data_IF_437218265776
#
_entry.id   IF_437218265776
#
_cell.length_a   1.000
_cell.length_b   1.000
_cell.length_c   1.000
_cell.angle_alpha   90.00
_cell.angle_beta   90.00
_cell.angle_gamma   90.00
#
_symmetry.space_group_name_H-M   'P 1'
#
loop_
_entity.id
_entity.type
_entity.pdbx_description
1 polymer ?
#
# COMPACT_ATOMS: atom_id res chain seq x y z
N UNK A 1 2.17 13.20 37.19
CA UNK A 1 3.15 13.52 37.65
C UNK A 1 4.02 14.24 36.70
N UNK A 2 4.51 15.92 36.80
CA UNK A 2 5.22 16.98 36.24
C UNK A 2 6.22 16.61 35.93
N UNK A 3 7.03 16.45 36.68
CA UNK A 3 8.76 15.85 36.44
C UNK A 3 8.63 14.80 35.66
N UNK A 4 7.83 13.44 35.55
CA UNK A 4 8.23 12.60 34.19
C UNK A 4 7.89 12.98 33.11
N UNK A 5 6.97 13.72 33.22
CA UNK A 5 6.52 14.46 31.78
C UNK A 5 7.98 15.55 31.30
N UNK A 6 8.59 16.18 31.97
CA UNK A 6 9.37 16.88 31.58
C UNK A 6 10.61 15.90 31.52
N UNK A 7 11.37 14.77 32.01
CA UNK A 7 12.24 14.19 31.68
C UNK A 7 12.01 13.40 30.29
N UNK A 8 10.43 13.43 29.75
CA UNK A 8 10.64 12.21 28.71
C UNK A 8 10.65 13.28 27.66
N UNK A 9 9.87 14.62 27.68
CA UNK A 9 10.04 15.68 26.81
C UNK A 9 12.04 16.38 26.43
N UNK A 10 12.31 16.02 27.48
CA UNK A 10 13.73 16.48 27.74
C UNK A 10 15.04 15.13 27.14
N UNK A 11 14.20 14.12 27.14
CA UNK A 11 14.77 12.76 26.86
C UNK A 11 14.52 12.76 24.93
N UNK A 12 13.63 12.83 24.67
CA UNK A 12 13.06 13.00 23.25
C UNK A 12 13.84 13.96 22.89
N UNK A 13 14.23 15.49 23.16
CA UNK A 13 14.84 16.37 22.36
C UNK A 13 16.66 15.86 22.32
N UNK A 14 16.87 15.54 23.67
CA UNK A 14 18.02 15.10 23.48
C UNK A 14 18.85 13.44 22.39
N UNK A 15 17.56 13.03 22.33
CA UNK A 15 17.37 12.08 20.95
C UNK A 15 17.24 12.33 19.90
N UNK A 16 17.00 13.59 19.82
CA UNK A 16 16.32 14.30 18.34
C UNK A 16 17.44 14.89 17.92
N UNK A 17 18.23 15.60 19.07
CA UNK A 17 19.32 16.46 18.40
C UNK A 17 20.73 15.83 18.85
N UNK A 18 20.57 14.56 19.53
CA UNK A 18 22.04 13.74 19.17
C UNK A 18 22.11 12.56 17.84
N UNK A 19 20.52 12.51 17.03
CA UNK A 19 20.85 11.85 16.29
C UNK A 19 19.71 12.29 15.33
N UNK A 20 19.36 13.44 14.84
CA UNK A 20 18.73 13.94 13.51
C UNK A 20 18.36 12.95 12.81
N UNK A 21 17.41 12.58 12.31
CA UNK A 21 16.51 11.22 11.27
C UNK A 21 16.85 11.92 9.96
N UNK A 22 16.89 13.06 9.62
CA UNK A 22 17.23 13.75 8.27
C UNK A 22 18.16 13.49 8.53
N UNK A 23 19.22 13.97 8.99
CA UNK A 23 20.83 13.73 8.62
C UNK A 23 21.06 12.50 8.79
N UNK A 24 20.83 11.77 8.92
CA UNK A 24 20.93 10.15 8.98
C UNK A 24 20.65 9.82 7.69
N UNK A 25 19.55 10.14 7.18
CA UNK A 25 18.80 9.83 5.59
C UNK A 25 19.36 10.68 4.72
N UNK A 26 20.18 11.76 4.71
CA UNK A 26 20.92 12.16 4.06
C UNK A 26 22.11 11.86 3.55
N UNK A 27 23.04 11.47 4.40
CA UNK A 27 24.51 11.10 4.74
C UNK A 27 24.41 9.62 3.93
N UNK A 28 23.62 8.74 4.33
CA UNK A 28 23.43 7.20 3.88
C UNK A 28 22.82 7.66 2.33
N UNK A 29 22.21 8.46 1.73
CA UNK A 29 22.26 8.55 0.40
C UNK A 29 23.01 9.64 -0.27
N UNK A 30 24.14 9.88 -0.10
CA UNK A 30 25.47 10.71 -0.28
C UNK A 30 26.01 9.68 -0.10
N UNK A 31 26.52 8.44 0.47
CA UNK A 31 27.30 7.51 0.64
C UNK A 31 26.61 6.69 -0.13
N UNK A 32 25.58 6.34 -1.00
CA UNK A 32 25.14 5.40 -1.45
C UNK A 32 25.20 6.04 -2.88
N UNK A 33 25.05 7.41 -2.83
CA UNK A 33 24.99 7.71 -4.96
C UNK A 33 26.81 7.75 -5.12
N UNK A 34 27.54 8.00 -3.82
CA UNK A 34 29.20 8.00 -3.64
C UNK A 34 29.55 6.33 -4.33
N UNK A 35 28.63 5.36 -3.68
CA UNK A 35 29.30 3.99 -4.18
C UNK A 35 28.96 3.49 -5.56
N UNK A 36 27.90 4.65 -6.21
CA UNK A 36 27.15 3.72 -7.19
C UNK A 36 27.85 3.79 -8.46
N UNK A 37 28.40 2.77 -8.93
CA UNK A 37 29.46 2.77 -10.00
C UNK A 37 28.28 2.49 -11.31
N UNK A 38 27.69 3.92 -12.17
CA UNK A 38 26.54 3.28 -13.26
C UNK A 38 25.72 3.72 -12.50
N UNK A 39 25.00 3.48 -13.71
CA UNK A 39 23.55 3.44 -13.66
C UNK A 39 22.32 2.29 -13.23
N UNK A 40 23.03 1.01 -13.21
CA UNK A 40 22.26 -0.61 -13.03
C UNK A 40 22.89 -0.27 -11.64
N UNK A 41 22.48 -1.17 -10.49
CA UNK A 41 22.42 -0.99 -9.05
C UNK A 41 23.17 -2.57 -9.13
N UNK A 42 23.81 -2.46 -7.59
CA UNK A 42 24.79 -3.74 -7.47
C UNK A 42 24.63 -5.26 -7.33
N UNK A 43 22.94 -5.42 -7.65
CA UNK A 43 22.19 -6.53 -7.84
C UNK A 43 21.18 -6.78 -6.44
N UNK A 44 20.20 -7.07 -7.05
CA UNK A 44 18.55 -7.17 -5.79
C UNK A 44 18.76 -8.17 -4.98
N UNK A 45 18.89 -8.14 -3.59
CA UNK A 45 18.66 -8.53 -2.49
C UNK A 45 20.15 -9.10 -1.66
N UNK A 46 21.23 -7.84 -2.26
CA UNK A 46 22.54 -7.85 -1.83
C UNK A 46 22.64 -7.25 -0.24
N UNK A 47 21.54 -6.32 -0.14
CA UNK A 47 21.46 -5.79 1.12
C UNK A 47 20.37 -6.10 2.12
N UNK A 48 19.94 -7.26 1.83
CA UNK A 48 19.06 -8.34 2.54
C UNK A 48 19.61 -9.34 3.48
N UNK A 49 19.61 -9.19 5.32
CA UNK A 49 20.10 -10.28 6.09
C UNK A 49 20.54 -11.51 5.03
N UNK A 50 19.46 -12.48 4.25
CA UNK A 50 19.38 -13.54 3.94
C UNK A 50 20.86 -13.81 2.38
N UNK A 51 21.56 -12.71 2.01
CA UNK A 51 22.67 -12.68 1.16
C UNK A 51 23.76 -12.71 1.93
N UNK A 52 24.23 -12.69 3.31
CA UNK A 52 25.36 -12.31 3.74
C UNK A 52 26.67 -13.44 3.28
N UNK A 53 25.94 -14.52 2.41
CA UNK A 53 27.01 -15.42 2.28
C UNK A 53 27.40 -15.09 1.10
N UNK A 54 27.00 -14.19 0.25
CA UNK A 54 27.58 -13.67 -1.36
C UNK A 54 27.75 -12.26 -1.60
N UNK A 55 29.03 -11.37 -0.09
CA UNK A 55 29.10 -10.35 -0.17
C UNK A 55 29.25 -9.72 0.71
N UNK A 56 29.61 -7.98 0.80
CA UNK A 56 29.95 -7.54 1.87
C UNK A 56 28.42 -6.87 1.87
N UNK A 57 28.10 -6.95 3.04
CA UNK A 57 26.72 -6.40 3.66
C UNK A 57 26.79 -4.94 3.90
N UNK A 58 26.02 -4.02 3.76
CA UNK A 58 26.09 -2.59 4.43
C UNK A 58 24.65 -2.99 4.75
N UNK A 59 24.03 -2.24 6.35
CA UNK A 59 23.06 -2.42 7.10
C UNK A 59 22.44 -0.96 6.42
N UNK A 60 21.92 -1.49 5.59
CA UNK A 60 21.16 0.34 5.05
C UNK A 60 19.82 0.21 5.59
N UNK A 61 19.66 1.22 6.41
CA UNK A 61 18.13 1.37 7.14
C UNK A 61 17.08 1.50 6.13
N UNK A 62 17.13 2.64 5.82
CA UNK A 62 16.22 3.68 4.90
C UNK A 62 15.64 2.62 3.69
N UNK A 63 14.83 2.58 3.01
CA UNK A 63 14.15 2.02 1.75
C UNK A 63 14.78 2.60 0.73
N UNK A 64 14.83 4.01 0.68
CA UNK A 64 15.33 4.54 -0.94
C UNK A 64 16.61 4.73 -0.95
N UNK A 65 17.60 4.88 0.01
CA UNK A 65 19.13 4.53 -0.60
C UNK A 65 19.32 3.04 -0.37
N UNK A 66 18.56 1.98 -0.02
CA UNK A 66 18.26 0.21 -0.12
C UNK A 66 18.35 -0.12 -1.49
N UNK A 67 17.18 0.23 -2.21
CA UNK A 67 16.54 0.53 -3.45
C UNK A 67 17.73 1.17 -4.34
N UNK A 68 18.01 2.11 -4.35
CA UNK A 68 19.44 3.00 -5.09
C UNK A 68 20.16 1.91 -5.04
N UNK A 69 20.99 1.36 -3.94
CA UNK A 69 21.88 0.44 -4.09
C UNK A 69 22.15 -0.91 -4.66
N UNK A 70 20.38 -1.27 -4.38
CA UNK A 70 20.70 -3.09 -5.27
C UNK A 70 19.73 -2.76 -6.37
N UNK A 71 19.11 -1.86 -7.15
CA UNK A 71 18.72 -1.28 -8.39
C UNK A 71 19.15 -0.59 -9.13
N UNK A 72 20.10 0.57 -8.71
CA UNK A 72 20.56 1.52 -9.02
C UNK A 72 19.32 3.03 -9.35
N UNK A 73 19.51 4.08 -9.45
CA UNK A 73 18.95 4.77 -10.21
C UNK A 73 17.61 5.09 -10.68
N UNK A 74 17.40 3.66 -12.00
CA UNK A 74 16.36 3.28 -12.44
C UNK A 74 15.62 2.38 -12.12
N UNK A 75 16.22 1.41 -10.70
CA UNK A 75 15.32 1.14 -10.37
C UNK A 75 14.54 1.36 -9.35
N UNK A 76 14.97 2.38 -8.97
CA UNK A 76 14.54 3.68 -7.36
C UNK A 76 13.17 4.53 -8.20
N UNK A 77 13.69 5.15 -9.64
CA UNK A 77 12.67 5.47 -10.86
C UNK A 77 11.51 4.61 -10.48
N UNK A 78 11.76 3.38 -11.01
CA UNK A 78 10.84 2.27 -11.85
C UNK A 78 10.00 1.87 -10.42
N UNK A 79 10.47 1.47 -8.98
CA UNK A 79 9.36 1.82 -7.98
C UNK A 79 8.94 2.94 -7.57
N UNK A 80 9.10 4.09 -7.42
CA UNK A 80 8.59 5.41 -7.38
C UNK A 80 7.35 5.78 -8.48
N UNK A 81 7.65 5.60 -9.61
CA UNK A 81 6.71 4.88 -10.90
C UNK A 81 5.64 4.38 -10.52
N UNK A 82 5.62 2.80 -9.99
CA UNK A 82 5.04 2.00 -9.76
C UNK A 82 4.01 2.35 -8.68
N UNK A 83 4.30 2.82 -7.22
CA UNK A 83 3.55 3.45 -6.38
C UNK A 83 2.55 4.60 -6.44
N UNK A 84 3.68 5.37 -7.56
CA UNK A 84 2.70 6.80 -7.75
C UNK A 84 1.17 5.81 -8.87
N UNK A 85 1.78 5.26 -9.52
CA UNK A 85 0.67 4.24 -10.27
C UNK A 85 -0.47 3.89 -9.37
N UNK A 86 -0.20 3.05 -8.12
CA UNK A 86 -1.07 2.41 -7.43
C UNK A 86 -1.49 3.32 -6.79
N UNK A 87 -0.78 4.46 -6.54
CA UNK A 87 -1.74 5.27 -5.32
C UNK A 87 -2.62 6.17 -6.22
N UNK A 88 -2.26 6.14 -7.60
CA UNK A 88 -3.36 7.39 -8.51
C UNK A 88 -4.61 6.28 -9.05
N UNK A 89 -4.17 4.91 -8.56
CA UNK A 89 -5.30 4.47 -9.43
C UNK A 89 -6.14 4.05 -7.92
N UNK A 90 -6.07 3.77 -7.11
CA UNK A 90 -6.67 3.96 -5.82
C UNK A 90 -7.34 4.83 -5.33
N UNK A 91 -6.89 5.98 -5.73
CA UNK A 91 -7.38 7.50 -5.65
C UNK A 91 -8.42 7.32 -6.62
N UNK A 92 -8.64 6.49 -7.84
CA UNK A 92 -9.38 6.93 -9.22
C UNK A 92 -10.62 5.91 -8.31
N UNK A 93 -10.47 4.82 -7.99
CA UNK A 93 -11.36 3.91 -7.10
C UNK A 93 -11.95 4.52 -6.02
N UNK A 94 -11.90 4.95 -5.27
CA UNK A 94 -12.15 5.90 -4.20
C UNK A 94 -13.13 6.68 -4.73
N UNK A 95 -12.78 7.56 -5.79
CA UNK A 95 -13.41 8.78 -6.19
C UNK A 95 -14.39 8.36 -7.02
N UNK A 96 -14.51 7.02 -7.44
CA UNK A 96 -15.61 6.62 -8.20
C UNK A 96 -16.56 5.74 -7.39
N UNK A 97 -16.66 5.55 -6.45
CA UNK A 97 -17.82 4.69 -5.55
C UNK A 97 -18.33 6.37 -4.94
N UNK A 98 -19.49 5.49 -4.94
CA UNK A 98 -20.87 6.63 -4.53
C UNK A 98 -21.68 6.35 -3.26
N UNK A 99 -21.44 5.11 -2.89
CA UNK A 99 -22.10 4.94 -1.32
C UNK A 99 -21.11 5.60 -0.53
N UNK A 100 -21.68 6.20 0.53
CA UNK A 100 -21.47 6.68 1.33
C UNK A 100 -20.50 6.13 2.62
N UNK A 101 -20.99 4.95 2.67
CA UNK A 101 -19.71 3.86 3.69
C UNK A 101 -18.64 3.40 3.16
N UNK A 102 -18.93 2.30 1.97
CA UNK A 102 -17.95 2.24 1.03
C UNK A 102 -17.19 3.04 0.66
N UNK A 103 -17.44 4.39 0.46
CA UNK A 103 -16.28 5.06 -0.01
C UNK A 103 -15.38 6.03 1.06
N UNK A 104 -16.04 6.07 2.43
CA UNK A 104 -15.33 6.07 3.40
C UNK A 104 -14.19 4.76 3.86
N UNK A 105 -14.52 3.54 3.83
CA UNK A 105 -13.41 2.48 3.75
C UNK A 105 -12.30 2.82 2.35
N UNK A 106 -12.89 3.12 1.01
CA UNK A 106 -12.21 3.33 0.45
C UNK A 106 -11.12 4.52 0.11
N UNK A 107 -11.30 5.40 1.17
CA UNK A 107 -10.79 7.06 1.51
C UNK A 107 -9.28 6.28 2.27
N UNK A 108 -10.09 5.50 3.49
CA UNK A 108 -9.43 5.28 4.71
C UNK A 108 -7.59 4.09 4.07
N UNK A 109 -8.49 3.41 2.98
CA UNK A 109 -7.18 2.37 2.56
C UNK A 109 -6.31 3.38 1.68
N UNK A 110 -6.54 4.05 0.52
CA UNK A 110 -6.42 5.13 -0.01
C UNK A 110 -4.94 5.85 0.89
N UNK A 111 -5.45 6.80 1.88
CA UNK A 111 -5.04 7.62 2.72
C UNK A 111 -3.88 6.24 3.66
N UNK A 112 -4.19 5.41 4.09
CA UNK A 112 -3.13 4.35 3.86
C UNK A 112 -1.64 4.08 3.14
N UNK A 113 -2.49 3.35 1.82
CA UNK A 113 -1.78 3.63 0.51
C UNK A 113 -0.38 4.83 0.42
N UNK A 114 -1.31 5.73 0.40
CA UNK A 114 -0.61 7.02 0.10
C UNK A 114 1.06 7.45 1.14
N UNK A 115 0.31 7.23 2.33
CA UNK A 115 1.26 7.48 3.63
C UNK A 115 2.67 6.14 3.16
N UNK A 116 1.99 5.32 3.28
CA UNK A 116 2.92 3.92 3.24
C UNK A 116 4.01 4.16 1.74
N UNK A 117 3.46 4.71 0.27
CA UNK A 117 4.16 4.64 -0.52
C UNK A 117 5.13 5.50 -0.54
N UNK A 118 5.41 6.65 0.07
CA UNK A 118 6.06 7.87 0.11
C UNK A 118 6.80 8.38 1.43
N UNK A 119 6.37 7.71 2.62
CA UNK A 119 7.08 7.61 3.74
C UNK A 119 8.11 6.72 4.10
N UNK A 120 9.88 7.18 3.69
CA UNK A 120 10.78 6.53 3.89
C UNK A 120 11.07 5.43 4.84
N UNK A 121 10.28 5.27 5.90
CA UNK A 121 10.61 4.64 7.03
C UNK A 121 9.60 3.48 6.96
N UNK A 122 8.71 3.13 5.59
CA UNK A 122 8.02 2.35 5.83
C UNK A 122 8.17 1.24 4.24
N UNK A 123 9.18 0.49 4.07
CA UNK A 123 9.07 -0.68 2.74
C UNK A 123 8.15 -1.19 2.31
N UNK A 124 7.38 -0.98 1.21
CA UNK A 124 6.37 -2.11 0.79
C UNK A 124 6.57 -2.88 1.02
N UNK A 125 7.87 -3.44 0.37
CA UNK A 125 8.29 -4.45 0.34
C UNK A 125 9.34 -5.65 0.40
N UNK A 126 9.42 -5.09 1.84
CA UNK A 126 10.31 -6.15 2.74
C UNK A 126 9.66 -5.91 4.19
N UNK A 127 9.38 -5.00 4.36
CA UNK A 127 9.11 -4.96 6.02
C UNK A 127 7.91 -5.48 6.26
N UNK A 128 8.10 -7.13 6.90
CA UNK A 128 6.85 -7.80 7.26
C UNK A 128 6.40 -6.71 8.64
N UNK A 129 5.12 -6.85 8.84
CA UNK A 129 3.77 -7.25 7.92
C UNK A 129 3.17 -6.40 7.13
N UNK A 130 4.07 -4.69 6.79
CA UNK A 130 3.42 -3.98 6.17
C UNK A 130 3.57 -4.49 4.87
N UNK A 131 4.07 -4.90 4.25
CA UNK A 131 4.26 -5.72 3.33
C UNK A 131 2.73 -5.94 2.85
N UNK A 132 2.13 -7.24 3.47
CA UNK A 132 0.88 -7.95 3.19
C UNK A 132 -0.13 -6.78 3.20
N UNK A 133 -0.17 -5.79 4.56
CA UNK A 133 -1.39 -4.92 4.43
C UNK A 133 -1.27 -3.60 3.50
N UNK A 134 -0.21 -3.12 2.59
CA UNK A 134 -0.17 -2.48 2.02
C UNK A 134 -0.82 -3.12 0.69
N UNK A 135 -0.43 -4.53 0.03
CA UNK A 135 -0.93 -5.23 -0.85
C UNK A 135 -2.05 -5.73 -0.71
N UNK A 136 -2.69 -5.77 0.63
CA UNK A 136 -3.77 -6.15 1.08
C UNK A 136 -4.92 -4.94 0.41
N UNK A 137 -4.26 -3.80 1.10
CA UNK A 137 -5.12 -2.62 1.10
C UNK A 137 -5.60 -2.01 0.02
N UNK A 138 -4.23 -2.18 -1.17
CA UNK A 138 -4.52 -1.50 -2.44
C UNK A 138 -5.74 -2.63 -3.27
N UNK A 139 -5.43 -3.68 -3.08
CA UNK A 139 -6.44 -4.42 -3.48
C UNK A 139 -8.01 -4.57 -3.18
N UNK A 140 -7.80 -4.29 -1.78
CA UNK A 140 -9.68 -3.61 -1.13
C UNK A 140 -10.24 -2.75 -2.02
N UNK A 141 -9.42 -1.60 -1.30
CA UNK A 141 -9.91 0.02 -2.42
C UNK A 141 -9.93 -0.10 -3.63
N UNK A 142 -9.17 -1.16 -4.66
CA UNK A 142 -9.56 -1.24 -6.02
C UNK A 142 -10.49 -2.24 -6.05
N UNK A 143 -11.48 -2.93 -5.55
CA UNK A 143 -11.86 -3.72 -5.30
C UNK A 143 -13.93 -3.16 -5.38
N UNK A 144 -13.73 -2.53 -3.77
CA UNK A 144 -14.65 -1.63 -3.35
C UNK A 144 -15.74 -0.92 -4.69
N UNK A 145 -15.23 0.09 -5.46
CA UNK A 145 -15.90 0.50 -7.03
C UNK A 145 -16.99 -1.11 -7.43
N UNK A 146 -16.82 -1.80 -7.56
CA UNK A 146 -17.25 -3.62 -8.07
C UNK A 146 -18.10 -3.49 -6.82
N UNK A 147 -17.84 -3.97 -5.56
CA UNK A 147 -19.52 -3.93 -4.88
C UNK A 147 -20.31 -2.82 -4.81
N UNK A 148 -19.41 -1.33 -4.70
CA UNK A 148 -20.44 -0.36 -4.53
C UNK A 148 -21.74 -0.67 -6.01
N UNK A 149 -20.85 -1.28 -7.18
CA UNK A 149 -22.67 -1.30 -8.48
C UNK A 149 -23.16 -2.30 -8.11
N UNK A 150 -22.56 -3.74 -7.76
CA UNK A 150 -23.28 -4.80 -7.14
C UNK A 150 -24.49 -4.33 -6.42
N UNK A 151 -24.19 -4.13 -5.17
CA UNK A 151 -25.15 -3.72 -4.27
C UNK A 151 -25.84 -2.17 -4.54
N UNK A 152 -26.16 -1.56 -5.48
CA UNK A 152 -26.31 -0.86 -5.93
C UNK A 152 -27.77 -1.72 -7.42
N UNK A 153 -27.17 -2.61 -7.52
CA UNK A 153 -27.98 -3.39 -8.71
C UNK A 153 -28.89 -4.22 -8.02
N UNK A 154 -28.53 -5.00 -6.63
CA UNK A 154 -29.31 -5.82 -6.40
C UNK A 154 -30.72 -4.86 -5.11
N UNK A 155 -29.83 -3.17 -5.21
CA UNK A 155 -31.49 -2.52 -4.42
C UNK A 155 -32.04 -1.55 -5.68
N UNK A 156 -31.81 -2.00 -6.63
CA UNK A 156 -32.49 -1.79 -7.79
C UNK A 156 -34.06 -2.32 -8.08
N UNK A 157 -35.51 -1.57 -7.42
CA UNK A 157 -36.34 -2.35 -7.27
C UNK A 157 -36.58 -3.01 -8.49
N UNK A 158 -36.91 -2.77 -9.96
CA UNK A 158 -36.65 -3.38 -11.02
C UNK A 158 -35.91 -4.44 -11.21
N UNK A 159 -35.14 -5.23 -10.75
CA UNK A 159 -34.42 -6.54 -11.02
C UNK A 159 -35.32 -7.19 -9.97
N UNK A 160 -35.21 -6.78 -8.25
CA UNK A 160 -36.58 -7.61 -7.55
C UNK A 160 -37.73 -7.86 -8.03
N UNK A 161 -38.51 -7.00 -8.46
CA UNK A 161 -39.63 -7.07 -9.61
C UNK A 161 -39.42 -8.03 -10.46
N UNK A 162 -38.75 -8.17 -11.51
CA UNK A 162 -38.24 -9.20 -12.65
C UNK A 162 -38.27 -11.05 -11.89
N UNK A 163 -37.16 -10.76 -10.49
CA UNK A 163 -36.69 -11.87 -10.06
C UNK A 163 -38.10 -12.49 -9.17
N UNK A 164 -38.94 -11.59 -8.49
CA UNK A 164 -40.44 -11.83 -8.14
C UNK A 164 -41.53 -12.50 -8.74
N UNK A 165 -41.17 -11.83 -9.96
CA UNK A 165 -42.52 -12.19 -11.05
C UNK A 165 -41.74 -13.56 -11.78
N UNK A 166 -40.35 -14.16 -11.89
CA UNK A 166 -40.00 -15.14 -12.46
C UNK A 166 -40.43 -16.45 -11.61
N UNK A 167 -40.17 -15.72 -10.36
CA UNK A 167 -40.51 -17.22 -8.98
C UNK A 167 -41.91 -17.39 -8.78
N UNK A 168 -43.15 -16.41 -9.15
CA UNK A 168 -44.20 -16.49 -9.51
C UNK A 168 -45.19 -16.81 -10.28
N UNK A 169 -44.40 -17.17 -11.85
CA UNK A 169 -44.88 -17.80 -12.85
C UNK A 169 -44.05 -18.78 -13.02
N UNK A 170 -44.88 -20.31 -12.44
CA UNK A 170 -44.15 -21.87 -13.02
C UNK A 170 -44.29 -21.83 -14.29
N UNK A 171 -43.06 -22.44 -14.83
CA UNK A 171 -43.09 -22.22 -16.11
C UNK A 171 -44.20 -23.62 -16.41
N UNK A 172 -45.03 -23.61 -17.53
CA UNK A 172 -45.88 -24.03 -18.05
C UNK A 172 -45.29 -25.43 -18.79
N UNK A 173 -44.36 -25.71 -18.26
CA UNK A 173 -43.84 -27.33 -18.72
C UNK A 173 -43.77 -28.26 -17.39
N UNK A 174 -44.19 -27.45 -16.23
CA UNK A 174 -44.53 -28.37 -15.01
C UNK A 174 -46.18 -28.14 -14.05
N UNK A 175 -46.60 -28.16 -15.10
CA UNK A 175 -48.35 -28.59 -15.06
C UNK A 175 -48.36 -29.83 -14.68
N UNK A 176 -48.99 -30.30 -13.46
CA UNK A 176 -48.90 -32.28 -13.70
C UNK A 176 -50.19 -32.27 -14.55
N UNK A 177 -50.47 -33.15 -15.60
CA UNK A 177 -51.09 -33.50 -16.56
C UNK A 177 -51.82 -34.48 -15.44
N UNK A 178 -53.35 -34.13 -15.10
CA UNK A 178 -54.27 -34.89 -14.43
C UNK A 178 -54.61 -35.90 -15.00
N UNK A 179 -54.64 -36.99 -14.90
CA UNK A 179 -54.60 -38.42 -15.61
C UNK A 179 -56.71 -38.60 -15.11
#
# INVERSE_FOLDING_TARGET
NPELLQERVDSFQARWDASPPHEFVIQQFEEVMDAQKGILGNGVARATNGARIFGNVRLVETYHPKLLYELGPLGLLFMMVLYTAVTVATFKAYRKTKDKNLRGYAASMWVFILFISYFPYYYPLDVDPVSVYYWLAAGIALKIPTLDKQERELANPKKKRRSRKKSSNPDPKEAPQLV
#
